data_IF_762068041505
#
_entry.id   IF_762068041505
#
_cell.length_a   1.000
_cell.length_b   1.000
_cell.length_c   1.000
_cell.angle_alpha   90.00
_cell.angle_beta   90.00
_cell.angle_gamma   90.00
#
_symmetry.space_group_name_H-M   'P 1'
#
loop_
_entity.id
_entity.type
_entity.pdbx_description
1 polymer ?
#
# COMPACT_ATOMS: atom_id res chain seq x y z
N UNK A 1 -10.19 -20.58 12.99
CA UNK A 1 -11.73 -20.52 13.46
C UNK A 1 -11.34 -22.44 14.24
N UNK A 2 -10.70 -22.63 14.06
CA UNK A 2 -10.58 -24.12 14.52
C UNK A 2 -9.88 -24.54 16.20
N UNK A 3 -10.40 -25.46 16.93
CA UNK A 3 -9.42 -25.56 18.34
C UNK A 3 -8.11 -26.02 17.85
N UNK A 4 -7.15 -25.97 18.89
CA UNK A 4 -6.19 -26.51 18.33
C UNK A 4 -6.08 -28.03 18.54
N UNK A 5 -6.74 -28.27 19.12
CA UNK A 5 -7.25 -30.39 18.96
C UNK A 5 -7.49 -30.59 17.77
N UNK A 6 -8.11 -29.85 17.21
CA UNK A 6 -9.23 -30.35 15.89
C UNK A 6 -7.70 -29.93 14.74
N UNK A 7 -6.67 -29.67 14.56
CA UNK A 7 -5.42 -29.22 14.14
C UNK A 7 -4.99 -30.85 13.59
N UNK A 8 -4.73 -31.24 14.84
CA UNK A 8 -3.57 -32.48 14.90
C UNK A 8 -5.06 -33.74 14.74
N UNK A 9 -6.36 -33.49 14.39
CA UNK A 9 -7.13 -34.98 14.78
C UNK A 9 -6.95 -35.57 13.13
N UNK A 10 -6.87 -36.35 13.16
CA UNK A 10 -7.08 -37.36 11.89
C UNK A 10 -8.27 -38.34 11.92
N UNK A 11 -8.94 -38.28 10.75
CA UNK A 11 -8.98 -37.74 9.64
C UNK A 11 -9.08 -36.15 9.72
N UNK A 12 -8.92 -35.64 9.22
CA UNK A 12 -8.77 -33.75 9.30
C UNK A 12 -10.13 -33.11 9.31
N UNK A 13 -10.48 -32.78 10.43
CA UNK A 13 -11.84 -31.93 10.67
C UNK A 13 -11.86 -30.62 9.90
N UNK A 14 -12.84 -30.23 8.76
CA UNK A 14 -12.78 -29.19 7.53
C UNK A 14 -13.54 -28.33 8.09
N UNK A 15 -14.78 -28.42 9.30
CA UNK A 15 -15.59 -27.77 9.43
C UNK A 15 -15.92 -28.05 11.02
N UNK A 16 -15.40 -27.17 11.87
CA UNK A 16 -15.24 -27.28 13.55
C UNK A 16 -16.94 -27.39 14.19
N UNK A 17 -16.65 -27.78 14.76
CA UNK A 17 -18.17 -28.20 15.64
C UNK A 17 -18.78 -26.94 16.48
N UNK A 18 -17.34 -26.41 16.66
CA UNK A 18 -17.24 -25.41 17.77
C UNK A 18 -16.60 -23.95 16.82
N UNK A 19 -16.57 -22.56 17.41
CA UNK A 19 -16.20 -21.78 16.15
C UNK A 19 -14.91 -21.42 17.89
N UNK A 20 -13.29 -21.66 17.54
CA UNK A 20 -12.22 -21.52 18.58
C UNK A 20 -12.44 -19.48 18.90
N UNK A 21 -13.40 -18.91 19.24
CA UNK A 21 -13.28 -17.72 19.26
C UNK A 21 -12.57 -16.92 20.32
N UNK A 22 -11.99 -17.72 21.03
CA UNK A 22 -10.43 -17.55 21.79
C UNK A 22 -9.25 -16.96 21.38
N UNK A 23 -8.79 -17.97 20.11
CA UNK A 23 -7.52 -17.52 19.38
C UNK A 23 -8.16 -15.89 19.11
N UNK A 24 -9.30 -15.39 18.52
CA UNK A 24 -9.47 -14.14 18.20
C UNK A 24 -8.89 -12.77 19.46
N UNK A 25 -9.70 -13.25 20.90
CA UNK A 25 -9.63 -12.85 22.18
C UNK A 25 -8.12 -12.49 22.85
N UNK A 26 -7.06 -14.03 22.75
CA UNK A 26 -5.95 -14.31 22.39
C UNK A 26 -5.01 -12.82 21.80
N UNK A 27 -5.33 -13.11 20.58
CA UNK A 27 -4.89 -12.01 19.97
C UNK A 27 -4.75 -10.56 19.72
N UNK A 28 -6.41 -10.12 20.30
CA UNK A 28 -6.78 -8.83 20.56
C UNK A 28 -6.53 -8.98 21.79
N UNK A 29 -6.04 -9.50 22.65
CA UNK A 29 -5.86 -9.01 23.88
C UNK A 29 -4.37 -9.03 24.22
N UNK A 30 -3.93 -9.20 23.60
CA UNK A 30 -2.27 -8.91 23.25
C UNK A 30 -2.05 -7.45 23.15
N UNK A 31 -1.26 -6.88 24.35
CA UNK A 31 -1.42 -5.15 24.58
C UNK A 31 -0.26 -4.87 23.03
N UNK A 32 0.42 -5.69 22.52
CA UNK A 32 1.26 -5.50 21.35
C UNK A 32 0.78 -5.18 20.30
N UNK A 33 -0.28 -6.27 19.97
CA UNK A 33 -1.15 -6.21 18.78
C UNK A 33 -2.14 -5.18 18.23
N UNK A 34 -2.55 -4.75 19.25
CA UNK A 34 -3.26 -3.04 18.82
C UNK A 34 -2.10 -2.33 18.93
N UNK A 35 -1.12 -2.06 19.01
CA UNK A 35 0.16 -0.92 18.66
C UNK A 35 0.76 -1.22 17.35
N UNK A 36 0.90 -2.88 16.59
CA UNK A 36 1.30 -3.35 15.58
C UNK A 36 -0.05 -2.74 14.28
N UNK A 37 -1.08 -2.75 15.15
CA UNK A 37 -1.95 -2.07 13.88
C UNK A 37 -1.84 -0.76 14.21
N UNK A 38 -1.75 0.33 14.87
CA UNK A 38 -1.56 1.28 14.75
C UNK A 38 -0.30 1.79 14.33
N UNK A 39 0.79 0.88 14.06
CA UNK A 39 1.59 1.34 13.47
C UNK A 39 1.77 0.69 12.09
N UNK A 40 0.80 -0.19 11.53
CA UNK A 40 0.66 -0.39 9.99
C UNK A 40 -0.38 0.77 9.57
N UNK A 41 -1.41 1.11 10.20
CA UNK A 41 -2.52 2.31 9.88
C UNK A 41 -1.70 3.68 9.51
N UNK A 42 -0.62 4.06 10.37
CA UNK A 42 0.47 5.29 10.48
C UNK A 42 1.22 4.79 9.62
N UNK A 43 1.99 4.07 9.42
CA UNK A 43 2.95 3.73 7.91
C UNK A 43 2.40 3.72 6.57
N UNK A 44 1.15 2.80 6.53
CA UNK A 44 0.43 2.81 5.31
C UNK A 44 0.13 4.18 4.94
N UNK A 45 -0.59 4.54 6.25
CA UNK A 45 -1.39 5.82 5.78
C UNK A 45 -0.18 6.94 4.86
N UNK A 46 0.61 7.01 6.37
CA UNK A 46 1.32 8.28 5.97
C UNK A 46 2.29 7.84 4.36
N UNK A 47 2.53 6.83 4.21
CA UNK A 47 3.03 6.71 2.91
C UNK A 47 2.52 6.80 1.47
N UNK A 48 0.90 6.26 1.45
CA UNK A 48 0.24 6.61 0.99
C UNK A 48 -0.05 8.08 0.81
N UNK A 49 -0.22 8.54 1.98
CA UNK A 49 -0.63 9.95 1.70
C UNK A 49 0.41 10.93 0.49
N UNK A 50 1.39 10.65 1.50
CA UNK A 50 2.89 11.36 1.07
C UNK A 50 3.01 11.00 -0.71
N UNK A 51 2.78 9.53 -1.16
CA UNK A 51 3.23 9.08 -2.46
C UNK A 51 2.29 9.86 -3.09
N UNK A 52 1.00 10.13 -2.96
CA UNK A 52 -0.35 10.90 -3.31
C UNK A 52 0.10 12.17 -3.81
N UNK A 53 0.81 13.14 -2.64
CA UNK A 53 1.13 14.33 -2.19
C UNK A 53 1.77 14.42 -3.69
N UNK A 54 2.72 13.81 -3.80
CA UNK A 54 3.75 13.84 -4.47
C UNK A 54 3.60 13.37 -5.87
N UNK A 55 3.19 12.03 -6.29
CA UNK A 55 3.14 11.27 -7.04
C UNK A 55 1.69 12.06 -8.29
N UNK A 56 0.69 12.66 -7.81
CA UNK A 56 -0.56 13.07 -8.54
C UNK A 56 0.43 14.08 -9.21
N UNK A 57 0.96 15.08 -8.98
CA UNK A 57 0.88 16.38 -9.33
C UNK A 57 2.68 15.99 -10.18
N UNK A 58 3.39 14.86 -10.11
CA UNK A 58 4.26 14.51 -11.05
C UNK A 58 4.41 13.78 -11.94
N UNK A 59 3.31 12.81 -11.77
CA UNK A 59 2.35 12.25 -12.89
C UNK A 59 1.58 13.06 -13.81
N UNK A 60 1.23 14.38 -13.69
CA UNK A 60 0.55 15.33 -14.46
C UNK A 60 1.69 16.05 -15.12
N UNK A 61 2.88 16.57 -14.57
CA UNK A 61 3.56 16.94 -15.41
C UNK A 61 4.27 16.28 -16.35
N UNK A 62 4.94 15.19 -16.12
CA UNK A 62 5.33 14.01 -16.78
C UNK A 62 4.75 13.70 -17.95
N UNK A 63 3.03 13.40 -17.81
CA UNK A 63 2.24 13.29 -18.83
C UNK A 63 2.10 14.74 -19.75
N UNK A 64 1.76 15.39 -19.11
CA UNK A 64 1.36 17.04 -19.87
C UNK A 64 2.87 17.13 -20.63
N UNK A 65 4.01 17.10 -20.26
CA UNK A 65 5.63 17.43 -20.88
C UNK A 65 5.95 16.98 -21.77
N UNK A 66 5.37 15.47 -22.00
CA UNK A 66 5.90 14.44 -22.54
C UNK A 66 7.06 13.99 -22.38
N UNK A 67 7.51 14.24 -20.96
CA UNK A 67 9.06 13.66 -20.36
C UNK A 67 8.70 12.15 -20.36
N UNK A 68 9.22 11.73 -21.74
CA UNK A 68 9.63 10.42 -21.78
C UNK A 68 10.96 9.75 -21.11
N UNK A 69 11.50 10.36 -20.75
CA UNK A 69 12.85 9.85 -20.11
C UNK A 69 12.90 9.95 -18.61
N UNK A 70 12.14 10.73 -17.86
CA UNK A 70 11.42 10.83 -16.75
C UNK A 70 10.90 9.41 -16.33
N UNK A 71 9.76 9.07 -17.26
CA UNK A 71 8.89 7.99 -17.31
C UNK A 71 9.55 6.81 -17.42
N UNK A 72 10.90 6.46 -18.04
CA UNK A 72 12.14 5.15 -18.15
C UNK A 72 12.87 5.33 -16.29
N UNK A 73 12.94 6.33 -16.26
CA UNK A 73 13.39 6.76 -14.89
C UNK A 73 12.65 5.80 -13.42
N UNK A 74 11.45 6.40 -13.63
CA UNK A 74 10.29 5.88 -12.45
C UNK A 74 10.28 4.33 -13.47
N UNK A 75 10.23 4.51 -14.28
CA UNK A 75 10.01 2.52 -14.48
C UNK A 75 11.42 1.73 -14.23
N UNK A 76 12.70 2.46 -14.20
CA UNK A 76 13.92 1.51 -13.71
C UNK A 76 13.48 1.57 -12.51
N UNK A 77 13.16 2.84 -11.82
CA UNK A 77 13.28 3.24 -10.04
C UNK A 77 11.75 1.79 -9.75
N UNK A 78 11.13 1.24 -10.45
CA UNK A 78 9.71 0.35 -10.04
C UNK A 78 10.30 -1.01 -10.20
N UNK A 79 11.03 -1.55 -11.35
CA UNK A 79 11.75 -2.77 -11.34
C UNK A 79 13.11 -3.43 -10.73
N UNK A 80 13.62 -1.84 -9.64
CA UNK A 80 15.09 -2.41 -9.30
C UNK A 80 14.49 -3.19 -7.82
N UNK A 81 14.86 -4.01 -7.65
CA UNK A 81 14.25 -4.75 -6.35
C UNK A 81 14.61 -3.99 -5.19
N UNK A 82 13.80 -3.71 -4.41
CA UNK A 82 13.82 -3.89 -2.88
C UNK A 82 14.47 -3.81 -2.08
N UNK A 83 15.10 -5.02 -2.16
CA UNK A 83 16.19 -5.60 -1.18
C UNK A 83 17.62 -5.08 -1.75
N UNK A 84 17.85 -4.53 -2.62
CA UNK A 84 18.86 -4.27 -3.15
C UNK A 84 19.75 -2.65 -1.82
N UNK A 85 18.81 -1.93 -1.62
CA UNK A 85 18.55 -0.58 -1.12
C UNK A 85 18.40 -1.08 0.25
N UNK A 86 17.45 -2.15 1.10
CA UNK A 86 17.40 -2.19 2.29
C UNK A 86 18.78 -1.76 3.10
N UNK A 87 20.15 -2.31 2.53
CA UNK A 87 21.63 -2.45 3.98
C UNK A 87 21.67 -0.74 3.64
N UNK A 88 22.17 -0.36 2.14
CA UNK A 88 22.77 1.20 2.48
C UNK A 88 21.45 2.04 3.44
N UNK A 89 20.13 1.71 3.33
CA UNK A 89 19.25 2.53 3.94
C UNK A 89 19.31 2.23 5.39
N UNK A 90 19.51 1.22 5.97
CA UNK A 90 19.20 0.58 7.20
C UNK A 90 20.46 1.24 7.68
N UNK A 91 21.89 1.38 7.05
CA UNK A 91 23.30 2.09 7.86
C UNK A 91 22.67 3.49 8.16
N UNK A 92 22.07 4.01 6.46
CA UNK A 92 21.94 5.95 6.88
C UNK A 92 21.07 5.80 7.87
N UNK A 93 19.95 4.95 8.27
CA UNK A 93 18.76 5.23 8.94
C UNK A 93 19.83 4.90 10.69
N UNK A 94 20.52 4.00 10.72
CA UNK A 94 21.51 4.08 12.13
C UNK A 94 22.38 5.04 12.37
N UNK A 95 23.02 5.87 11.01
CA UNK A 95 23.73 6.89 11.41
C UNK A 95 22.91 8.03 11.43
N UNK A 96 21.81 8.42 11.26
CA UNK A 96 21.21 9.58 11.53
C UNK A 96 20.34 9.07 12.71
N UNK A 97 20.21 8.35 12.85
CA UNK A 97 19.67 8.06 14.72
C UNK A 97 17.90 7.58 14.86
N UNK A 98 17.53 7.39 13.60
CA UNK A 98 16.27 7.36 13.57
C UNK A 98 15.36 5.67 13.46
N UNK A 99 16.81 5.27 14.02
CA UNK A 99 16.29 3.59 13.96
C UNK A 99 15.37 3.68 15.45
N UNK A 100 14.01 2.80 15.39
CA UNK A 100 13.16 2.32 16.56
C UNK A 100 12.45 3.47 16.28
N UNK A 101 12.03 4.52 15.50
CA UNK A 101 11.10 5.10 15.00
C UNK A 101 10.40 4.64 13.96
N UNK A 102 9.14 4.85 13.37
CA UNK A 102 8.45 4.59 12.23
C UNK A 102 9.01 5.60 11.00
N UNK A 103 9.76 6.57 10.88
CA UNK A 103 9.99 6.83 9.65
C UNK A 103 10.86 6.36 9.03
N UNK A 104 12.02 5.41 9.30
CA UNK A 104 12.60 4.50 8.21
C UNK A 104 11.75 3.39 7.54
N UNK A 105 10.53 2.96 8.23
CA UNK A 105 9.18 2.26 7.53
C UNK A 105 8.60 2.94 6.76
N UNK A 106 8.17 4.23 6.91
CA UNK A 106 7.48 4.97 5.94
C UNK A 106 8.32 5.72 4.97
N UNK A 107 9.56 6.35 5.28
CA UNK A 107 10.55 6.38 4.21
C UNK A 107 11.08 5.54 2.85
N UNK A 108 10.88 3.97 3.51
CA UNK A 108 11.08 3.08 2.88
C UNK A 108 10.06 2.50 1.98
N UNK A 109 8.75 3.04 2.28
CA UNK A 109 7.69 2.50 1.61
C UNK A 109 7.10 3.34 0.87
N UNK A 110 7.85 4.90 0.67
CA UNK A 110 7.72 5.70 -0.21
C UNK A 110 8.16 5.37 -1.35
N UNK A 111 9.58 4.60 -1.40
CA UNK A 111 10.41 4.45 -2.23
C UNK A 111 9.76 3.36 -3.07
N UNK A 112 8.84 2.58 -2.83
CA UNK A 112 8.27 1.49 -3.60
C UNK A 112 6.92 2.32 -4.18
N UNK A 113 5.90 3.01 -3.28
CA UNK A 113 4.47 3.23 -3.50
C UNK A 113 4.64 4.78 -4.40
N UNK A 114 5.84 5.84 -4.15
CA UNK A 114 5.87 7.01 -4.85
C UNK A 114 6.06 6.50 -6.54
N UNK A 115 6.66 5.69 -6.93
CA UNK A 115 6.89 5.14 -8.45
C UNK A 115 5.75 4.45 -9.01
N UNK A 116 5.12 3.90 -7.76
CA UNK A 116 3.79 2.86 -8.78
C UNK A 116 2.52 4.19 -9.11
N UNK A 117 2.61 5.25 -7.63
CA UNK A 117 1.92 6.51 -8.00
C UNK A 117 1.96 7.31 -9.10
N UNK A 118 3.17 7.69 -9.17
CA UNK A 118 3.29 8.34 -10.71
C UNK A 118 3.08 7.56 -12.01
N UNK A 119 3.94 6.56 -12.07
CA UNK A 119 3.39 5.79 -13.19
C UNK A 119 1.77 5.62 -13.50
N UNK A 120 0.86 4.99 -12.35
CA UNK A 120 -0.53 4.96 -12.67
C UNK A 120 -0.76 6.19 -13.20
N UNK A 121 -0.51 7.51 -12.38
CA UNK A 121 -1.03 8.64 -12.98
C UNK A 121 -0.61 9.44 -14.14
N UNK A 122 1.01 8.90 -14.52
CA UNK A 122 0.96 9.29 -16.43
C UNK A 122 0.08 8.07 -16.80
N UNK A 123 -0.05 6.78 -17.24
CA UNK A 123 -1.21 6.57 -17.63
C UNK A 123 -2.33 7.47 -17.91
N UNK A 124 -2.93 7.95 -16.75
CA UNK A 124 -4.31 8.06 -16.75
C UNK A 124 -4.19 9.73 -17.09
N UNK A 125 -3.55 10.39 -16.76
CA UNK A 125 -3.37 11.81 -17.62
C UNK A 125 -3.03 11.49 -19.09
N UNK A 126 -2.33 10.48 -19.58
CA UNK A 126 -2.39 10.72 -20.98
C UNK A 126 -3.62 10.35 -22.01
N UNK A 127 -4.73 9.29 -21.46
CA UNK A 127 -5.53 9.37 -21.68
C UNK A 127 -6.85 10.12 -21.33
N UNK A 128 -6.55 11.54 -20.75
CA UNK A 128 -6.83 12.12 -20.48
C UNK A 128 -7.17 13.50 -21.54
N UNK A 129 -8.05 14.01 -22.16
CA UNK A 129 -8.09 15.13 -23.14
C UNK A 129 -7.60 16.28 -22.85
N UNK A 130 -6.82 16.57 -23.64
CA UNK A 130 -5.86 18.02 -23.26
C UNK A 130 -6.58 19.37 -23.93
N UNK A 131 -7.47 18.94 -24.83
CA UNK A 131 -8.74 19.59 -25.25
C UNK A 131 -9.53 20.91 -23.91
N UNK A 132 -9.51 20.07 -22.96
CA UNK A 132 -9.88 20.56 -21.93
C UNK A 132 -9.47 21.48 -20.93
N UNK A 133 -8.25 21.27 -21.14
CA UNK A 133 -7.16 21.70 -20.10
C UNK A 133 -6.74 23.47 -20.78
N UNK A 134 -6.55 22.91 -22.54
CA UNK A 134 -6.49 24.01 -23.10
C UNK A 134 -7.92 25.39 -23.31
N UNK A 135 -9.12 25.01 -23.23
CA UNK A 135 -10.16 25.32 -23.11
C UNK A 135 -9.77 26.42 -21.53
N UNK A 136 -9.48 26.24 -20.84
CA UNK A 136 -9.44 26.54 -19.43
C UNK A 136 -8.30 27.71 -19.57
N UNK A 137 -7.16 27.41 -20.52
CA UNK A 137 -6.06 28.32 -20.65
C UNK A 137 -6.76 29.71 -21.48
N UNK A 138 -7.52 29.50 -22.49
CA UNK A 138 -7.91 30.26 -23.05
C UNK A 138 -9.08 31.17 -22.36
N UNK A 139 -9.17 30.83 -21.58
CA UNK A 139 -10.12 31.42 -20.15
C UNK A 139 -9.20 32.21 -19.34
N UNK A 140 -8.05 32.41 -19.41
CA UNK A 140 -7.03 32.81 -18.57
C UNK A 140 -6.93 31.99 -17.35
N UNK A 141 -7.02 31.02 -17.38
CA UNK A 141 -6.52 30.01 -15.97
C UNK A 141 -4.95 29.68 -16.21
N UNK A 142 -3.86 29.98 -14.58
CA UNK A 142 -2.85 29.90 -14.73
C UNK A 142 -2.67 28.15 -14.81
N UNK A 143 -1.41 27.90 -15.22
CA UNK A 143 -1.11 26.12 -14.75
C UNK A 143 -1.66 25.61 -13.64
N UNK A 144 -1.61 26.09 -12.95
CA UNK A 144 -2.11 25.82 -11.16
C UNK A 144 -3.35 25.62 -11.41
N UNK A 145 -3.73 26.74 -11.56
CA UNK A 145 -5.52 26.20 -12.23
C UNK A 145 -6.01 25.76 -12.56
N UNK A 146 -5.59 25.58 -13.72
CA UNK A 146 -5.66 24.24 -14.77
C UNK A 146 -5.94 22.77 -13.91
N UNK A 147 -4.83 22.75 -13.40
CA UNK A 147 -4.11 21.19 -12.38
C UNK A 147 -5.16 21.25 -11.77
N UNK A 148 -5.41 22.10 -10.82
CA UNK A 148 -6.17 22.18 -9.39
C UNK A 148 -7.83 22.02 -9.54
N UNK A 149 -8.18 22.65 -10.80
CA UNK A 149 -10.00 23.23 -11.17
C UNK A 149 -10.25 22.31 -12.29
N UNK A 150 -9.04 21.08 -12.95
CA UNK A 150 -9.49 21.00 -14.66
C UNK A 150 -8.89 19.25 -14.02
N UNK A 151 -8.12 19.14 -14.26
CA UNK A 151 -7.22 17.98 -14.78
C UNK A 151 -7.27 17.17 -13.06
N UNK A 152 -7.46 17.69 -11.95
CA UNK A 152 -7.09 16.90 -10.52
C UNK A 152 -8.73 16.22 -10.42
N UNK A 153 -9.90 17.50 -10.38
CA UNK A 153 -10.91 16.51 -10.42
C UNK A 153 -11.73 15.74 -11.26
N UNK A 154 -11.03 15.58 -12.94
CA UNK A 154 -11.32 14.36 -13.75
C UNK A 154 -10.61 13.61 -13.59
N UNK A 155 -9.31 13.67 -12.95
CA UNK A 155 -8.23 12.64 -12.27
C UNK A 155 -8.96 11.59 -11.25
N UNK A 156 -10.00 11.91 -10.48
CA UNK A 156 -10.67 11.24 -9.45
C UNK A 156 -10.26 9.69 -8.96
N UNK A 157 -10.84 9.40 -10.48
CA UNK A 157 -11.14 7.67 -10.42
C UNK A 157 -9.56 7.32 -10.37
N UNK A 158 -8.81 7.44 -11.32
CA UNK A 158 -6.88 7.35 -11.51
C UNK A 158 -6.46 7.69 -10.05
N UNK A 159 -6.77 8.32 -9.49
CA UNK A 159 -5.83 8.86 -7.93
C UNK A 159 -6.74 8.21 -6.64
N UNK A 160 -7.90 7.22 -7.02
CA UNK A 160 -8.63 6.56 -6.40
C UNK A 160 -7.94 5.39 -6.51
N UNK A 161 -7.54 4.61 -7.79
CA UNK A 161 -7.13 3.42 -8.41
C UNK A 161 -5.69 3.86 -7.66
N UNK A 162 -4.60 4.75 -7.60
CA UNK A 162 -3.03 4.56 -7.02
C UNK A 162 -3.46 4.39 -5.94
N UNK A 163 -4.17 5.72 -4.83
CA UNK A 163 -4.38 4.95 -3.60
C UNK A 163 -4.68 3.50 -2.92
N UNK A 164 -5.68 2.94 -3.62
CA UNK A 164 -5.93 1.87 -3.28
C UNK A 164 -4.73 0.78 -3.63
N UNK A 165 -3.70 0.74 -4.81
CA UNK A 165 -2.52 -0.08 -4.97
C UNK A 165 -1.72 1.33 -3.78
N UNK A 166 -1.78 2.00 -3.83
CA UNK A 166 -0.40 2.44 -2.71
C UNK A 166 -0.60 1.64 -1.14
N UNK A 167 -2.13 1.49 -0.96
CA UNK A 167 -2.67 1.03 0.55
C UNK A 167 -1.97 -0.29 0.08
N UNK A 168 -2.51 -1.31 -0.76
CA UNK A 168 -1.96 -2.58 -0.88
C UNK A 168 -0.64 -2.81 -0.62
N UNK A 169 0.18 -2.21 -1.21
CA UNK A 169 1.78 -2.20 -1.28
C UNK A 169 2.49 -2.18 0.00
N UNK A 170 1.83 -0.70 0.57
CA UNK A 170 2.79 -0.49 1.45
C UNK A 170 1.88 -1.64 2.79
N UNK A 171 0.97 -1.72 2.86
CA UNK A 171 0.01 -2.67 3.70
C UNK A 171 0.99 -4.33 4.02
N UNK A 172 1.04 -4.71 2.85
CA UNK A 172 1.38 -6.20 2.73
C UNK A 172 3.05 -6.27 2.91
N UNK A 173 3.56 -4.90 3.14
CA UNK A 173 5.03 -4.67 3.13
C UNK A 173 5.46 -5.45 4.41
N UNK A 174 5.90 -6.64 4.44
CA UNK A 174 6.78 -7.42 5.45
C UNK A 174 8.72 -6.89 5.81
N UNK A 175 8.85 -7.23 4.61
CA UNK A 175 9.92 -7.35 4.46
C UNK A 175 11.31 -6.58 4.97
N UNK A 176 10.63 -5.39 4.67
CA UNK A 176 11.69 -4.09 5.16
C UNK A 176 11.27 -3.91 6.52
N UNK A 177 10.06 -3.97 7.59
CA UNK A 177 9.83 -4.35 8.59
C UNK A 177 10.57 -4.98 9.73
N UNK A 178 11.02 -6.54 9.20
CA UNK A 178 11.99 -7.44 9.59
C UNK A 178 13.58 -6.48 10.12
N UNK A 179 13.51 -5.91 9.41
CA UNK A 179 14.79 -5.48 9.07
C UNK A 179 14.85 -3.90 9.99
N UNK A 180 13.88 -2.99 9.48
CA UNK A 180 14.07 -1.92 10.31
C UNK A 180 13.27 -1.48 11.22
N UNK A 181 12.21 -2.42 11.65
CA UNK A 181 11.32 -2.27 12.97
C UNK A 181 11.97 -2.68 14.13
N UNK A 182 12.30 -2.21 15.05
CA UNK A 182 12.45 -2.53 16.53
C UNK A 182 11.19 -2.92 17.79
N UNK A 183 11.11 -3.04 18.60
CA UNK A 183 10.35 -4.48 19.32
C UNK A 183 8.82 -3.44 19.04
N UNK A 184 9.04 -1.74 19.53
CA UNK A 184 7.73 -0.65 19.35
C UNK A 184 7.32 -0.41 18.13
N UNK A 185 8.00 -0.73 16.67
CA UNK A 185 7.67 -0.13 15.67
C UNK A 185 7.42 -1.08 14.84
N UNK A 186 7.28 -2.54 14.91
CA UNK A 186 6.69 -3.17 14.22
C UNK A 186 5.11 -3.19 13.75
N UNK A 187 5.38 -3.87 12.23
CA UNK A 187 4.09 -3.26 11.50
C UNK A 187 2.90 -5.25 11.89
N UNK A 188 1.97 -4.99 11.62
CA UNK A 188 0.88 -6.41 11.58
C UNK A 188 1.44 -7.60 11.03
N UNK A 189 2.09 -7.36 9.43
CA UNK A 189 2.53 -8.69 8.93
C UNK A 189 4.18 -9.17 9.49
N UNK A 190 4.52 -8.46 9.82
CA UNK A 190 5.84 -8.42 11.38
C UNK A 190 5.64 -8.83 12.66
N UNK A 191 4.20 -8.54 12.72
CA UNK A 191 3.60 -9.31 13.89
C UNK A 191 3.66 -10.60 13.71
N UNK A 192 2.65 -10.96 12.80
CA UNK A 192 2.58 -12.45 12.55
C UNK A 192 3.22 -13.04 12.04
N UNK A 193 4.43 -12.84 11.38
CA UNK A 193 5.88 -13.46 10.95
C UNK A 193 6.50 -13.74 12.56
N UNK A 194 6.52 -12.93 13.46
CA UNK A 194 6.86 -13.47 14.69
C UNK A 194 5.95 -13.99 15.34
N UNK A 195 4.83 -14.71 14.91
CA UNK A 195 4.16 -15.95 15.81
C UNK A 195 4.77 -17.21 15.83
N UNK A 196 5.41 -16.92 14.63
CA UNK A 196 6.13 -18.55 13.87
C UNK A 196 7.23 -18.50 14.96
N UNK A 197 7.02 -19.28 16.06
CA UNK A 197 8.12 -19.48 16.98
C UNK A 197 8.69 -21.52 16.75
N UNK A 198 9.49 -21.63 16.30
CA UNK A 198 10.10 -22.92 15.97
C UNK A 198 9.49 -24.30 17.45
N UNK A 199 9.54 -23.46 18.52
CA UNK A 199 9.29 -24.52 19.95
C UNK A 199 8.00 -24.39 19.92
N UNK A 200 6.71 -23.28 20.26
CA UNK A 200 5.62 -23.61 20.55
C UNK A 200 4.47 -22.65 19.42
N UNK A 201 4.41 -23.43 18.31
CA UNK A 201 3.36 -23.11 17.40
C UNK A 201 1.80 -22.85 17.35
N UNK A 202 1.43 -21.85 17.91
CA UNK A 202 -0.08 -22.26 18.49
C UNK A 202 -0.89 -21.80 16.89
N UNK A 203 -1.67 -22.78 15.99
CA UNK A 203 -1.97 -22.64 15.09
C UNK A 203 -3.57 -21.92 14.81
N UNK A 204 -3.65 -21.83 15.91
CA UNK A 204 -5.26 -20.87 15.82
C UNK A 204 -4.79 -19.81 16.30
N UNK A 205 -4.24 -19.26 17.15
CA UNK A 205 -4.11 -17.53 17.36
C UNK A 205 -3.46 -17.41 16.12
N UNK A 206 -2.38 -17.50 15.59
CA UNK A 206 -1.90 -17.25 14.33
C UNK A 206 -2.29 -17.04 12.70
N UNK A 207 -3.60 -18.57 12.71
CA UNK A 207 -4.47 -18.21 11.78
C UNK A 207 -5.34 -16.94 11.93
N UNK A 208 -6.07 -16.68 13.27
CA UNK A 208 -6.71 -15.60 13.56
C UNK A 208 -6.37 -14.11 13.19
N UNK A 209 -4.71 -14.02 13.92
CA UNK A 209 -3.58 -13.06 13.32
C UNK A 209 -3.67 -12.82 12.00
N UNK A 210 -3.34 -13.82 11.30
CA UNK A 210 -3.33 -13.37 9.44
C UNK A 210 -4.75 -13.29 9.06
N UNK A 211 -6.16 -13.75 9.80
CA UNK A 211 -7.25 -13.42 9.41
C UNK A 211 -7.44 -11.75 9.49
N UNK A 212 -7.09 -11.41 10.47
CA UNK A 212 -7.44 -10.02 10.90
C UNK A 212 -6.20 -8.82 9.89
N UNK A 213 -5.56 -9.46 9.94
CA UNK A 213 -4.30 -8.65 8.86
C UNK A 213 -4.60 -8.18 7.56
N UNK A 214 -5.01 -9.66 6.92
CA UNK A 214 -5.73 -9.62 5.64
C UNK A 214 -7.06 -9.08 5.57
N UNK A 215 -8.27 -8.78 6.37
CA UNK A 215 -9.27 -8.11 6.23
C UNK A 215 -9.33 -7.02 5.70
N UNK A 216 -8.54 -6.26 5.84
CA UNK A 216 -8.35 -4.62 6.01
C UNK A 216 -8.04 -4.64 4.04
N UNK A 217 -7.19 -5.32 3.64
CA UNK A 217 -7.25 -5.56 2.03
C UNK A 217 -7.78 -6.25 1.23
N UNK A 218 -9.19 -6.89 1.70
CA UNK A 218 -9.64 -7.37 1.40
C UNK A 218 -10.77 -6.79 1.32
N UNK A 219 -11.50 -5.86 2.09
CA UNK A 219 -12.41 -5.07 2.16
C UNK A 219 -11.97 -4.07 1.28
N UNK A 220 -10.75 -3.56 1.24
CA UNK A 220 -10.46 -2.27 0.35
C UNK A 220 -10.63 -2.57 -1.06
N UNK A 221 -9.84 -4.36 -1.46
CA UNK A 221 -9.94 -4.54 -2.51
C UNK A 221 -11.30 -4.79 -3.12
N UNK A 222 -12.51 -5.36 -2.74
CA UNK A 222 -13.88 -5.63 -2.80
C UNK A 222 -14.30 -3.95 -3.15
N UNK A 223 -14.14 -2.91 -2.24
CA UNK A 223 -14.10 -1.65 -2.88
C UNK A 223 -13.57 -0.72 -4.13
N UNK A 224 -12.51 -1.25 -4.22
CA UNK A 224 -11.26 -1.26 -5.04
C UNK A 224 -12.12 -1.86 -6.95
N UNK A 225 -12.49 -2.78 -6.69
CA UNK A 225 -12.79 -3.62 -8.11
C UNK A 225 -13.77 -2.31 -8.80
N UNK A 226 -14.68 -2.02 -8.29
CA UNK A 226 -15.51 -0.76 -8.90
C UNK A 226 -14.87 0.17 -9.53
N UNK A 227 -14.00 0.95 -9.19
CA UNK A 227 -13.65 1.97 -9.89
C UNK A 227 -12.24 1.43 -10.44
N UNK A 228 -11.64 0.46 -10.12
CA UNK A 228 -10.30 -0.22 -11.49
C UNK A 228 -11.31 -0.83 -12.47
N UNK A 229 -12.61 -1.25 -12.73
CA UNK A 229 -13.20 -1.98 -13.64
C UNK A 229 -14.41 -0.53 -14.18
N UNK A 230 -14.57 0.65 -13.67
CA UNK A 230 -15.30 1.83 -14.21
C UNK A 230 -13.92 2.46 -15.17
N UNK A 231 -12.76 2.18 -14.53
CA UNK A 231 -11.46 3.30 -15.28
C UNK A 231 -10.81 2.06 -16.27
N UNK A 232 -10.70 0.84 -16.03
CA UNK A 232 -10.30 0.59 -17.68
C UNK A 232 -11.36 0.19 -18.32
N UNK A 233 -12.93 0.65 -18.32
CA UNK A 233 -14.05 -0.03 -19.26
C UNK A 233 -14.63 1.51 -20.06
N UNK A 234 -13.90 2.41 -19.17
CA UNK A 234 -14.00 3.92 -19.92
C UNK A 234 -12.70 4.27 -20.73
N UNK A 235 -11.82 3.16 -20.65
CA UNK A 235 -11.22 3.56 -21.99
C UNK A 235 -11.23 2.62 -22.75
N UNK A 236 -11.74 1.02 -23.00
CA UNK A 236 -11.75 0.30 -23.74
C UNK A 236 -13.33 0.78 -24.90
N UNK A 237 -14.08 1.54 -24.42
CA UNK A 237 -15.32 1.83 -25.14
C UNK A 237 -15.15 3.32 -25.84
N UNK A 238 -13.74 3.57 -26.12
CA UNK A 238 -13.68 4.84 -27.27
C UNK A 238 -12.31 4.69 -27.84
N UNK A 239 -12.12 2.89 -28.38
CA UNK A 239 -11.31 2.40 -28.91
C UNK A 239 -12.11 1.74 -30.20
N UNK A 240 -13.30 2.00 -30.52
CA UNK A 240 -14.40 1.50 -31.65
C UNK A 240 -14.66 2.48 -32.62
#
# INVERSE_FOLDING_TARGET
IKQEIDNASFPPILIPDTIAWENYKAVLNSNRFTTYFFNSLIVTGSATLFALLVGVPAGYGIARMQAHKSTIVILIARITPGLSYLIPLFLLFQWVGMLGTLWPQIIIHLVVTVPIVIWIMIGYFETTPMELEEAAVIDGATRWQVFRHVAFPIAKPGIAVAFILAIIFSWNNFVFGIVLASRGTRTLPVAVYNMISFDQLSWGPLAAAALIVTLPVLLLTVFAQRQIVAGLTDGAVKGG
#
